data_IF_910767227066
#
_entry.id   IF_910767227066
#
_cell.length_a   1.000
_cell.length_b   1.000
_cell.length_c   1.000
_cell.angle_alpha   90.00
_cell.angle_beta   90.00
_cell.angle_gamma   90.00
#
_symmetry.space_group_name_H-M   'P 1'
#
loop_
_entity.id
_entity.type
_entity.pdbx_description
1 polymer ?
#
# COMPACT_ATOMS: atom_id res chain seq x y z
N UNK A 1 -36.11 -40.96 34.16
CA UNK A 1 -36.07 -39.96 33.46
C UNK A 1 -35.59 -38.91 34.52
N UNK A 2 -36.42 -38.78 35.20
CA UNK A 2 -36.02 -37.33 36.12
C UNK A 2 -34.26 -37.35 37.02
N UNK A 3 -34.10 -38.74 37.69
CA UNK A 3 -32.61 -38.44 37.93
C UNK A 3 -31.64 -38.36 37.06
N UNK A 4 -31.89 -39.04 35.87
CA UNK A 4 -30.75 -38.80 34.78
C UNK A 4 -30.88 -36.99 34.09
N UNK A 5 -31.59 -36.47 34.10
CA UNK A 5 -31.83 -35.21 33.94
C UNK A 5 -30.93 -33.90 35.49
N UNK A 6 -31.04 -35.04 36.36
CA UNK A 6 -30.62 -34.06 37.79
C UNK A 6 -29.26 -33.86 37.21
N UNK A 7 -28.85 -35.53 37.04
CA UNK A 7 -27.22 -35.81 37.01
C UNK A 7 -26.69 -35.00 36.16
N UNK A 8 -27.55 -34.81 35.03
CA UNK A 8 -26.56 -33.53 33.32
C UNK A 8 -27.04 -31.99 34.07
N UNK A 9 -27.64 -31.70 35.30
CA UNK A 9 -27.65 -30.37 35.63
C UNK A 9 -26.64 -30.57 36.48
N UNK A 10 -26.07 -31.47 37.19
CA UNK A 10 -25.18 -31.19 38.37
C UNK A 10 -23.43 -31.60 37.40
N UNK A 11 -23.73 -31.93 36.45
CA UNK A 11 -22.20 -32.25 35.62
C UNK A 11 -22.10 -30.73 34.78
N UNK A 12 -22.99 -30.35 34.59
CA UNK A 12 -23.03 -29.17 33.47
C UNK A 12 -22.61 -27.49 34.16
N UNK A 13 -23.18 -27.71 35.95
CA UNK A 13 -22.63 -27.13 37.30
C UNK A 13 -21.21 -27.52 37.49
N UNK A 14 -20.47 -28.45 37.69
CA UNK A 14 -19.23 -28.24 37.99
C UNK A 14 -18.55 -28.03 37.12
N UNK A 15 -18.70 -28.21 35.97
CA UNK A 15 -17.96 -27.68 34.31
C UNK A 15 -18.12 -26.06 34.22
N UNK A 16 -19.01 -25.29 34.87
CA UNK A 16 -19.05 -24.15 35.32
C UNK A 16 -18.28 -23.73 36.62
N UNK A 17 -17.70 -24.30 37.17
CA UNK A 17 -17.07 -24.30 38.40
C UNK A 17 -17.85 -23.62 39.44
N UNK A 18 -19.35 -23.86 39.42
CA UNK A 18 -20.11 -23.88 40.71
C UNK A 18 -20.36 -24.72 41.68
N UNK A 19 -19.59 -24.44 43.16
CA UNK A 19 -20.05 -25.01 44.50
C UNK A 19 -21.07 -24.11 45.10
N UNK A 20 -22.00 -24.68 45.33
CA UNK A 20 -22.95 -24.17 46.61
C UNK A 20 -22.68 -25.20 47.94
N UNK A 21 -21.93 -24.85 48.79
CA UNK A 21 -21.58 -25.38 50.10
C UNK A 21 -22.20 -24.54 51.19
N UNK A 22 -23.43 -25.29 51.12
CA UNK A 22 -24.64 -24.84 51.93
C UNK A 22 -23.80 -24.94 53.60
N UNK A 23 -23.12 -23.91 54.11
CA UNK A 23 -23.27 -23.98 55.96
C UNK A 23 -24.29 -23.17 56.57
N UNK A 24 -25.21 -24.05 57.14
CA UNK A 24 -26.53 -22.97 57.50
C UNK A 24 -26.41 -21.58 57.77
N UNK A 25 -27.51 -20.61 57.19
CA UNK A 25 -28.12 -19.51 57.23
C UNK A 25 -27.01 -18.33 57.56
N UNK A 26 -25.98 -17.90 57.08
CA UNK A 26 -24.95 -17.05 56.74
C UNK A 26 -24.55 -17.65 55.20
N UNK A 27 -24.89 -16.97 54.50
CA UNK A 27 -24.27 -16.69 53.34
C UNK A 27 -23.27 -15.85 53.58
N UNK A 28 -21.59 -16.32 53.98
CA UNK A 28 -20.32 -15.77 53.44
C UNK A 28 -19.93 -16.23 52.17
N UNK A 29 -19.84 -15.15 51.36
CA UNK A 29 -19.27 -15.18 50.21
C UNK A 29 -17.94 -15.87 50.15
N UNK A 30 -17.01 -17.01 49.77
CA UNK A 30 -15.86 -17.15 49.72
C UNK A 30 -14.86 -16.40 48.69
N UNK A 31 -14.01 -15.72 49.37
CA UNK A 31 -13.49 -14.80 48.45
C UNK A 31 -12.51 -16.06 47.41
N UNK A 32 -12.57 -17.14 47.75
CA UNK A 32 -12.14 -17.90 45.89
C UNK A 32 -13.03 -17.89 44.67
N UNK A 33 -14.37 -17.27 45.28
CA UNK A 33 -15.43 -17.40 43.78
C UNK A 33 -14.75 -16.10 43.26
N UNK A 34 -14.10 -14.93 44.24
CA UNK A 34 -13.86 -13.45 43.62
C UNK A 34 -12.43 -13.86 42.66
N UNK A 35 -11.79 -14.69 43.23
CA UNK A 35 -9.98 -15.07 42.62
C UNK A 35 -10.48 -15.85 41.88
N UNK A 36 -11.54 -16.50 41.35
CA UNK A 36 -11.47 -17.65 40.56
C UNK A 36 -12.27 -16.58 39.28
N UNK A 37 -13.42 -15.86 39.88
CA UNK A 37 -13.95 -15.22 38.43
C UNK A 37 -12.94 -13.82 38.15
N UNK A 38 -12.25 -13.39 39.11
CA UNK A 38 -11.10 -12.48 38.28
C UNK A 38 -9.92 -12.48 37.88
N UNK A 39 -9.16 -14.10 38.07
CA UNK A 39 -8.89 -14.57 37.25
C UNK A 39 -9.59 -15.26 35.85
N UNK A 40 -10.31 -15.94 35.73
CA UNK A 40 -10.82 -16.57 34.58
C UNK A 40 -11.65 -14.40 33.69
N UNK A 41 -11.50 -13.74 34.51
CA UNK A 41 -12.24 -12.17 33.16
C UNK A 41 -10.61 -12.16 32.94
N UNK A 42 -9.26 -12.19 33.94
CA UNK A 42 -8.39 -11.76 33.10
C UNK A 42 -7.50 -12.68 31.91
N UNK A 43 -7.94 -13.75 31.83
CA UNK A 43 -8.00 -14.80 31.04
C UNK A 43 -9.03 -14.33 29.62
N UNK A 44 -10.11 -14.04 30.01
CA UNK A 44 -10.67 -13.56 28.64
C UNK A 44 -10.10 -12.28 28.35
N UNK A 45 -10.23 -11.47 28.86
CA UNK A 45 -9.02 -10.17 28.38
C UNK A 45 -7.91 -10.77 27.99
N UNK A 46 -6.54 -11.39 28.25
CA UNK A 46 -5.69 -11.81 27.50
C UNK A 46 -6.16 -12.28 26.70
N UNK A 47 -6.98 -13.79 26.45
CA UNK A 47 -7.40 -14.29 25.79
C UNK A 47 -7.60 -13.03 24.26
N UNK A 48 -8.65 -12.40 24.39
CA UNK A 48 -8.80 -11.32 23.89
C UNK A 48 -8.21 -10.18 23.22
N UNK A 49 -7.30 -9.82 23.84
CA UNK A 49 -5.83 -9.11 23.64
C UNK A 49 -4.39 -10.11 22.41
N UNK A 50 -4.85 -11.29 23.16
CA UNK A 50 -3.89 -11.81 22.09
C UNK A 50 -4.84 -12.24 20.73
N UNK A 51 -5.95 -12.16 20.61
CA UNK A 51 -6.73 -12.88 19.31
C UNK A 51 -6.82 -11.27 18.26
N UNK A 52 -6.62 -9.89 19.14
CA UNK A 52 -6.60 -9.07 18.78
C UNK A 52 -5.48 -8.84 18.03
N UNK A 53 -4.39 -8.86 18.31
CA UNK A 53 -2.37 -8.62 18.51
C UNK A 53 -2.43 -9.65 17.00
N UNK A 54 -2.95 -11.06 17.21
CA UNK A 54 -2.96 -11.99 15.82
C UNK A 54 -3.45 -11.04 14.60
N UNK A 55 -4.95 -10.73 14.89
CA UNK A 55 -5.18 -10.32 13.47
C UNK A 55 -4.53 -9.22 13.44
N UNK A 56 -4.16 -8.22 13.49
CA UNK A 56 -3.35 -7.34 13.82
C UNK A 56 -1.87 -7.49 13.26
N UNK A 57 -1.70 -8.56 13.57
CA UNK A 57 0.32 -9.28 13.35
C UNK A 57 -0.07 -10.02 11.46
N UNK A 58 -1.60 -10.61 11.63
CA UNK A 58 -1.74 -10.69 10.09
C UNK A 58 -1.98 -9.91 9.31
N UNK A 59 -2.95 -8.94 9.14
CA UNK A 59 -3.06 -7.95 8.55
C UNK A 59 -1.90 -6.99 7.86
N UNK A 60 -0.85 -7.02 8.85
CA UNK A 60 0.37 -6.13 8.78
C UNK A 60 1.26 -6.94 7.79
N UNK A 61 1.21 -7.98 8.15
CA UNK A 61 2.11 -9.00 7.61
C UNK A 61 1.67 -9.13 6.32
N UNK A 62 0.31 -8.70 5.83
CA UNK A 62 -0.60 -9.29 4.52
C UNK A 62 -0.24 -7.68 4.04
N UNK A 63 -0.52 -6.72 4.17
CA UNK A 63 0.35 -5.46 3.61
C UNK A 63 1.46 -5.20 3.79
N UNK A 64 2.29 -5.82 4.16
CA UNK A 64 3.93 -5.49 3.82
C UNK A 64 4.26 -6.20 2.80
N UNK A 65 3.74 -7.50 2.81
CA UNK A 65 4.28 -8.70 1.80
C UNK A 65 3.23 -7.46 0.14
N UNK A 66 2.24 -6.82 0.00
CA UNK A 66 1.82 -6.36 -0.81
C UNK A 66 2.58 -5.25 -1.15
N UNK A 67 3.00 -4.58 -0.23
CA UNK A 67 4.20 -3.00 -0.63
C UNK A 67 5.25 -3.88 -0.76
N UNK A 68 6.31 -4.80 -0.64
CA UNK A 68 7.05 -5.74 -0.82
C UNK A 68 6.91 -5.79 -2.65
N UNK A 69 5.80 -6.50 -3.06
CA UNK A 69 5.53 -6.89 -4.16
C UNK A 69 5.38 -5.57 -5.45
N UNK A 70 5.28 -4.24 -4.75
CA UNK A 70 4.92 -3.12 -5.57
C UNK A 70 6.28 -2.55 -5.58
N UNK A 71 7.24 -2.66 -4.71
CA UNK A 71 8.23 -1.61 -4.48
C UNK A 71 9.28 -2.78 -5.52
N UNK A 72 9.25 -4.26 -5.62
CA UNK A 72 9.86 -4.96 -6.74
C UNK A 72 9.19 -4.65 -7.78
N UNK A 73 7.84 -3.93 -8.25
CA UNK A 73 7.53 -3.62 -9.41
C UNK A 73 8.36 -2.15 -9.69
N UNK A 74 8.12 -1.31 -8.69
CA UNK A 74 9.00 -0.15 -8.78
C UNK A 74 10.35 -0.27 -9.31
N UNK A 75 10.97 -1.21 -8.75
CA UNK A 75 12.56 -1.04 -8.74
C UNK A 75 12.67 -1.70 -10.51
N UNK A 76 11.77 -2.59 -10.96
CA UNK A 76 11.94 -3.01 -12.33
C UNK A 76 11.39 -1.63 -12.90
N UNK A 77 10.85 -1.31 -12.30
CA UNK A 77 10.32 0.04 -13.58
C UNK A 77 11.54 1.31 -14.19
N UNK A 78 12.00 0.84 -12.87
CA UNK A 78 13.45 1.95 -12.73
C UNK A 78 14.05 1.53 -13.56
N UNK A 79 14.60 0.11 -13.50
CA UNK A 79 15.75 -0.26 -14.36
C UNK A 79 15.47 -0.34 -15.71
N UNK A 80 14.13 -0.74 -15.88
CA UNK A 80 13.42 -0.93 -17.48
C UNK A 80 12.88 0.42 -17.96
N UNK A 81 12.95 1.60 -16.89
CA UNK A 81 12.58 2.94 -17.56
C UNK A 81 10.99 2.96 -18.47
N UNK A 82 10.38 2.48 -17.67
CA UNK A 82 8.40 1.69 -17.90
C UNK A 82 7.81 2.37 -16.59
N UNK A 83 7.19 3.84 -17.15
CA UNK A 83 6.15 4.79 -16.35
C UNK A 83 5.39 3.78 -16.10
N UNK A 84 4.79 2.17 -16.44
CA UNK A 84 3.68 1.84 -15.85
C UNK A 84 3.67 0.56 -14.75
N UNK A 85 4.93 0.70 -14.46
CA UNK A 85 5.47 -0.06 -13.23
C UNK A 85 5.67 0.94 -12.26
N UNK A 86 5.62 1.56 -11.93
CA UNK A 86 6.23 3.11 -11.23
C UNK A 86 4.68 3.15 -10.78
N UNK A 87 3.79 3.75 -11.49
CA UNK A 87 2.31 3.62 -10.69
C UNK A 87 1.81 2.97 -9.71
N UNK A 88 1.62 2.02 -9.81
CA UNK A 88 1.28 1.42 -8.35
C UNK A 88 1.87 1.03 -7.18
N UNK A 89 2.95 1.34 -7.12
CA UNK A 89 4.03 1.80 -6.16
C UNK A 89 3.08 3.37 -5.44
N UNK A 90 3.16 4.12 -6.32
CA UNK A 90 3.22 5.55 -6.10
C UNK A 90 1.52 5.40 -5.31
N UNK A 91 0.80 4.61 -5.64
CA UNK A 91 -0.66 4.71 -5.18
C UNK A 91 -0.49 3.73 -3.82
N UNK A 92 0.58 2.92 -3.80
CA UNK A 92 0.44 2.08 -2.51
C UNK A 92 1.10 2.98 -1.19
N UNK A 93 2.04 3.65 -1.53
CA UNK A 93 2.81 4.33 -0.59
C UNK A 93 1.85 5.76 -0.44
N UNK A 94 1.05 6.48 -1.17
CA UNK A 94 -0.06 7.10 -0.61
C UNK A 94 -1.08 6.94 0.56
N UNK A 95 -1.12 5.40 0.64
CA UNK A 95 -2.45 4.30 1.30
C UNK A 95 -1.65 4.45 2.55
N UNK A 96 0.07 3.84 2.37
CA UNK A 96 0.77 3.75 3.26
C UNK A 96 1.05 4.77 4.38
N UNK A 97 0.86 6.23 3.77
CA UNK A 97 1.22 7.27 4.14
C UNK A 97 0.13 7.64 5.32
N UNK A 98 -1.36 7.55 4.70
CA UNK A 98 -2.39 7.47 5.33
C UNK A 98 -2.89 6.68 6.59
N UNK A 99 -1.85 5.34 6.11
CA UNK A 99 -1.96 4.19 7.72
C UNK A 99 -1.17 4.58 8.50
N UNK A 100 -0.48 5.21 7.94
CA UNK A 100 1.19 6.14 9.18
C UNK A 100 0.54 7.39 10.19
N UNK A 101 -0.11 7.92 9.39
CA UNK A 101 -0.91 9.41 10.17
C UNK A 101 -1.67 8.77 11.02
N UNK A 102 -2.55 7.92 10.42
CA UNK A 102 -3.54 7.09 11.42
C UNK A 102 -2.96 6.43 12.91
N UNK A 103 -1.82 5.46 12.33
CA UNK A 103 -1.20 5.18 13.66
C UNK A 103 -0.60 6.39 14.70
N UNK A 104 0.06 7.23 14.12
CA UNK A 104 0.27 8.47 14.84
C UNK A 104 -0.23 8.94 15.80
N UNK A 105 -1.53 9.61 15.36
CA UNK A 105 -2.99 9.67 16.16
C UNK A 105 -3.17 8.85 17.10
N UNK A 106 -3.49 7.71 16.71
CA UNK A 106 -3.68 6.46 17.48
C UNK A 106 -2.69 6.52 18.91
N UNK A 107 -1.39 6.25 18.22
CA UNK A 107 -0.34 6.13 19.27
C UNK A 107 -0.31 7.79 20.28
N UNK A 108 -0.60 8.54 20.22
CA UNK A 108 -0.55 9.83 20.81
C UNK A 108 -1.62 9.65 22.34
N UNK A 109 -2.38 9.12 21.94
CA UNK A 109 -3.82 8.62 23.05
C UNK A 109 -3.23 7.69 23.86
N UNK A 110 -2.12 6.78 23.68
CA UNK A 110 -1.70 6.14 24.82
C UNK A 110 -0.30 6.76 24.93
N UNK A 111 -0.34 7.38 26.65
CA UNK A 111 1.02 6.99 27.18
C UNK A 111 2.44 6.19 27.45
N UNK A 112 1.93 5.15 27.22
CA UNK A 112 2.76 3.86 27.54
C UNK A 112 3.31 4.23 26.27
N UNK A 113 3.18 4.41 24.97
CA UNK A 113 3.72 4.69 23.93
C UNK A 113 4.77 5.96 23.85
N UNK A 114 4.02 7.13 24.56
CA UNK A 114 4.96 8.37 24.75
C UNK A 114 6.32 8.37 25.71
N UNK A 115 6.25 7.42 26.26
CA UNK A 115 7.19 6.72 27.76
C UNK A 115 8.20 5.90 26.82
N UNK A 116 7.67 4.62 26.34
CA UNK A 116 8.41 4.25 25.65
C UNK A 116 9.53 5.58 24.66
N UNK A 117 8.84 6.76 23.94
CA UNK A 117 9.73 7.52 23.41
C UNK A 117 10.69 8.27 23.83
N UNK A 118 10.66 8.01 25.30
CA UNK A 118 12.01 9.46 26.77
C UNK A 118 10.43 10.43 26.53
N UNK A 119 9.35 10.57 26.35
CA UNK A 119 8.72 11.85 26.49
C UNK A 119 7.90 12.40 25.16
N UNK A 120 7.09 13.67 25.27
CA UNK A 120 6.45 14.31 24.51
C UNK A 120 6.89 14.73 23.30
N UNK A 121 7.88 15.48 23.82
CA UNK A 121 8.76 15.72 22.73
C UNK A 121 9.78 15.28 22.20
N UNK A 122 10.27 14.41 22.37
CA UNK A 122 11.12 13.04 21.52
C UNK A 122 10.19 12.08 20.63
N UNK A 123 8.90 11.84 21.08
CA UNK A 123 7.69 11.13 20.24
C UNK A 123 7.83 11.82 18.92
N UNK A 124 7.12 13.47 19.15
CA UNK A 124 6.61 13.77 18.33
C UNK A 124 7.47 14.23 16.94
N UNK A 125 9.03 14.20 17.51
CA UNK A 125 10.13 14.93 17.08
C UNK A 125 10.22 13.50 16.00
N UNK A 126 10.31 12.45 16.65
CA UNK A 126 10.84 11.04 15.90
C UNK A 126 9.83 10.79 14.44
N UNK A 127 8.11 11.14 15.11
CA UNK A 127 7.26 11.19 14.31
C UNK A 127 7.16 11.91 12.73
N UNK A 128 8.14 13.34 13.35
CA UNK A 128 7.69 14.39 12.62
C UNK A 128 9.23 13.81 11.45
N UNK A 129 9.94 13.48 12.12
CA UNK A 129 11.12 12.53 10.84
C UNK A 129 10.69 11.42 9.99
N UNK A 130 10.01 10.60 10.64
CA UNK A 130 9.38 9.28 9.64
C UNK A 130 8.87 9.85 8.91
N UNK A 131 7.74 10.68 9.08
CA UNK A 131 6.68 11.59 7.94
C UNK A 131 7.60 11.96 7.08
N UNK A 132 8.31 12.97 7.40
CA UNK A 132 9.25 13.92 6.38
C UNK A 132 10.08 12.63 5.69
N UNK A 133 10.87 11.61 6.28
CA UNK A 133 11.78 10.68 5.25
C UNK A 133 10.51 10.19 4.07
N UNK A 134 9.42 9.89 4.62
CA UNK A 134 8.52 9.07 4.02
C UNK A 134 8.11 9.96 2.77
N UNK A 135 7.39 11.14 2.83
CA UNK A 135 7.44 12.36 1.99
C UNK A 135 8.46 12.57 0.81
N UNK A 136 9.72 12.28 1.89
CA UNK A 136 10.98 12.63 0.54
C UNK A 136 11.00 11.38 -0.20
N UNK A 137 10.91 10.24 0.20
CA UNK A 137 10.73 9.37 -0.77
C UNK A 137 9.96 9.24 -1.64
N UNK A 138 8.58 9.72 -1.71
CA UNK A 138 7.16 9.95 -1.95
C UNK A 138 8.08 10.56 -3.44
N UNK A 139 8.20 11.74 -2.93
CA UNK A 139 8.93 13.14 -3.88
C UNK A 139 9.92 12.59 -4.33
N UNK A 140 11.21 11.66 -4.40
CA UNK A 140 12.57 11.52 -5.29
C UNK A 140 11.70 10.38 -6.35
N UNK A 141 10.40 9.68 -6.07
CA UNK A 141 10.48 8.54 -7.18
C UNK A 141 8.98 9.59 -7.94
N UNK A 142 8.52 10.27 -7.66
CA UNK A 142 7.71 11.23 -8.59
C UNK A 142 8.46 12.15 -9.29
N UNK A 143 9.81 12.58 -8.96
CA UNK A 143 10.90 13.37 -9.59
C UNK A 143 11.58 12.68 -10.35
N UNK A 144 11.60 11.39 -10.21
CA UNK A 144 12.30 10.09 -11.15
C UNK A 144 11.28 9.54 -12.10
N UNK A 145 9.42 9.49 -11.82
CA UNK A 145 8.86 9.02 -12.93
C UNK A 145 8.35 10.56 -13.94
N UNK A 146 8.72 11.82 -13.57
CA UNK A 146 8.56 12.88 -14.30
C UNK A 146 9.61 13.16 -15.27
N UNK A 147 10.91 12.46 -15.16
CA UNK A 147 12.34 12.35 -15.73
C UNK A 147 12.01 11.91 -16.67
N UNK A 148 11.31 10.62 -16.30
CA UNK A 148 11.36 9.72 -17.20
C UNK A 148 10.34 9.81 -18.47
N UNK A 149 9.03 10.42 -17.84
CA UNK A 149 8.02 11.00 -18.58
C UNK A 149 8.63 12.33 -19.60
N UNK A 150 9.39 12.90 -19.66
CA UNK A 150 9.87 13.97 -19.92
C UNK A 150 10.92 13.37 -21.60
N UNK A 151 11.66 12.43 -21.17
CA UNK A 151 12.54 11.60 -22.16
C UNK A 151 11.89 10.92 -22.65
N UNK A 152 10.80 10.53 -22.49
CA UNK A 152 9.57 10.01 -23.37
C UNK A 152 9.08 10.61 -24.42
N UNK A 153 8.32 11.87 -24.07
CA UNK A 153 8.19 13.04 -24.47
C UNK A 153 8.88 13.50 -25.88
N UNK A 154 10.25 13.75 -25.52
CA UNK A 154 11.25 14.47 -26.30
C UNK A 154 12.17 13.40 -27.28
N UNK A 155 11.67 11.82 -26.79
CA UNK A 155 12.06 10.77 -27.65
C UNK A 155 11.03 11.33 -28.87
N UNK A 156 9.46 11.13 -28.85
CA UNK A 156 8.23 10.87 -29.69
C UNK A 156 8.31 12.48 -30.77
N UNK A 157 8.63 13.49 -30.07
CA UNK A 157 8.89 14.75 -30.68
C UNK A 157 10.23 14.25 -31.63
N UNK A 158 11.22 13.71 -31.12
CA UNK A 158 11.78 13.64 -32.21
C UNK A 158 11.65 12.76 -33.67
N UNK A 159 11.02 11.75 -33.04
CA UNK A 159 10.42 10.53 -34.15
C UNK A 159 9.54 11.27 -34.97
N UNK A 160 8.04 12.15 -34.45
CA UNK A 160 7.42 12.93 -35.30
C UNK A 160 8.48 13.48 -36.60
N UNK A 161 9.14 14.34 -35.83
CA UNK A 161 9.74 15.53 -36.94
C UNK A 161 10.93 14.73 -37.72
N UNK A 162 11.37 13.72 -37.46
CA UNK A 162 12.74 12.38 -37.81
C UNK A 162 11.62 12.20 -39.60
N UNK A 163 10.55 11.90 -38.98
CA UNK A 163 9.18 11.06 -40.29
C UNK A 163 8.68 12.32 -40.98
N UNK A 164 8.31 13.38 -40.25
CA UNK A 164 7.99 14.55 -41.17
C UNK A 164 9.25 14.66 -42.04
N UNK A 165 10.55 14.62 -41.91
CA UNK A 165 11.84 15.52 -42.72
C UNK A 165 11.92 14.17 -43.89
N UNK A 166 11.62 12.84 -43.31
CA UNK A 166 11.71 11.61 -44.33
C UNK A 166 10.35 12.27 -45.33
N UNK A 167 9.09 12.30 -44.70
CA UNK A 167 8.21 12.69 -45.46
C UNK A 167 8.32 13.78 -47.15
N UNK A 168 9.18 15.03 -45.89
CA UNK A 168 9.77 16.31 -46.58
C UNK A 168 10.17 15.91 -47.94
N UNK A 169 10.99 14.92 -48.08
CA UNK A 169 12.16 14.37 -48.66
C UNK A 169 11.52 13.55 -50.17
N UNK A 170 10.57 12.89 -49.65
CA UNK A 170 10.13 11.61 -50.91
C UNK A 170 9.27 12.65 -51.66
N UNK A 171 8.57 13.65 -51.21
CA UNK A 171 7.80 14.79 -51.57
C UNK A 171 8.37 15.72 -52.66
N UNK A 172 9.48 16.02 -52.29
CA UNK A 172 11.03 16.71 -53.03
C UNK A 172 11.50 16.32 -54.26
N UNK A 173 11.87 14.74 -53.63
CA UNK A 173 12.34 13.80 -55.05
C UNK A 173 11.30 13.44 -56.16
N UNK A 174 9.95 13.15 -55.42
CA UNK A 174 8.92 12.82 -56.37
C UNK A 174 8.06 14.20 -57.32
N UNK A 175 8.27 15.43 -57.00
CA UNK A 175 8.36 16.91 -57.14
C UNK A 175 9.48 16.89 -58.33
N UNK A 176 10.60 16.57 -58.04
CA UNK A 176 11.72 16.99 -59.12
C UNK A 176 11.78 15.98 -60.14
N UNK A 177 11.18 14.55 -60.16
CA UNK A 177 11.10 13.69 -60.99
C UNK A 177 9.80 14.39 -62.11
N UNK A 178 8.70 14.20 -61.55
CA UNK A 178 8.04 15.05 -62.19
C UNK A 178 8.03 16.35 -62.76
N UNK A 179 9.05 17.33 -62.42
CA UNK A 179 9.68 18.41 -63.15
C UNK A 179 10.42 18.15 -64.83
N UNK A 180 10.98 17.49 -64.34
CA UNK A 180 12.45 16.49 -64.81
C UNK A 180 11.54 15.69 -66.36
N UNK A 181 10.21 14.96 -66.03
CA UNK A 181 9.38 14.58 -66.79
C UNK A 181 8.72 15.83 -67.89
N UNK A 182 8.39 16.18 -67.27
CA UNK A 182 7.92 17.35 -67.73
C UNK A 182 8.29 18.33 -68.92
N UNK A 183 10.02 18.68 -68.51
CA UNK A 183 11.36 18.87 -68.76
C UNK A 183 11.41 18.05 -70.20
N UNK A 184 11.40 16.86 -70.09
CA UNK A 184 11.81 16.24 -71.57
C UNK A 184 11.04 16.61 -71.97
N UNK A 185 9.33 16.38 -72.12
CA UNK A 185 8.31 16.76 -72.78
C UNK A 185 8.56 18.09 -73.45
N UNK A 186 8.61 19.23 -72.85
CA UNK A 186 8.48 20.44 -73.59
C UNK A 186 9.73 20.56 -74.48
N UNK A 187 10.79 19.81 -74.35
CA UNK A 187 12.28 20.01 -75.34
C UNK A 187 12.10 18.91 -76.53
N UNK A 188 11.03 17.83 -76.05
CA UNK A 188 10.61 16.52 -77.27
C UNK A 188 9.96 17.15 -78.56
N UNK A 189 8.90 18.17 -77.81
CA UNK A 189 7.90 19.34 -78.87
C UNK A 189 8.35 20.06 -79.49
N UNK A 190 9.83 20.55 -79.37
CA UNK A 190 9.92 21.66 -79.82
C UNK A 190 11.44 21.23 -81.13
N UNK A 191 11.09 19.96 -81.18
CA UNK A 191 12.54 19.77 -82.53
C UNK A 191 11.30 18.98 -83.90
N UNK A 192 10.33 18.90 -83.33
CA UNK A 192 9.09 18.88 -84.45
C UNK A 192 8.51 19.99 -84.98
N UNK A 193 9.10 21.07 -84.85
CA UNK A 193 8.28 22.37 -85.98
C UNK A 193 9.30 22.84 -86.23
N UNK A 194 10.10 21.67 -87.59
CA UNK A 194 10.93 22.98 -88.67
C UNK A 194 10.75 21.72 -89.93
#
# INVERSE_FOLDING_TARGET
MLTLLHNDMEDDAERRGFYEVAYGNQLRFHEGDVISTNNQRRFANAQYLASVTVIVLYTSTILTSIYLMCSISLLHGAVKYKKEYIFPWIVAAMIDLLLLISAIIIGDGYPCVINLFNGHNMYHFTCALFVASFVYAICAVISFSMEVSAMQCARHFADERGERLLLLDHAAHSSLLSAAQLNKLSHGTRTHFV
#
